data_IF_815315592910
#
_entry.id   IF_815315592910
#
_cell.length_a   1.000
_cell.length_b   1.000
_cell.length_c   1.000
_cell.angle_alpha   90.00
_cell.angle_beta   90.00
_cell.angle_gamma   90.00
#
_symmetry.space_group_name_H-M   'P 1'
#
loop_
_entity.id
_entity.type
_entity.pdbx_description
1 polymer ?
#
# COMPACT_ATOMS: atom_id res chain seq x y z
N UNK A 1 1.36 13.06 -11.12
CA UNK A 1 0.50 11.76 -10.87
C UNK A 1 1.61 10.39 -11.56
N UNK A 2 1.60 10.73 -12.84
CA UNK A 2 2.66 9.84 -13.25
C UNK A 2 3.94 9.38 -12.49
N UNK A 3 4.50 10.35 -11.89
CA UNK A 3 5.36 10.56 -10.83
C UNK A 3 5.28 9.13 -10.40
N UNK A 4 4.22 9.41 -9.50
CA UNK A 4 4.10 8.24 -8.80
C UNK A 4 3.24 7.13 -8.54
N UNK A 5 2.47 7.22 -9.49
CA UNK A 5 1.81 6.07 -9.86
C UNK A 5 1.92 5.04 -11.19
N UNK A 6 3.10 5.76 -11.65
CA UNK A 6 3.60 5.17 -13.07
C UNK A 6 2.71 5.69 -14.64
N UNK A 7 3.37 5.25 -15.16
CA UNK A 7 2.93 5.90 -16.69
C UNK A 7 1.48 5.17 -16.87
N UNK A 8 1.05 3.57 -16.53
CA UNK A 8 -0.63 3.26 -16.71
C UNK A 8 -1.13 3.82 -15.62
N UNK A 9 -1.12 4.19 -14.60
CA UNK A 9 -2.31 4.18 -13.02
C UNK A 9 -2.50 6.00 -13.20
N UNK A 10 -1.05 6.49 -13.31
CA UNK A 10 -0.61 7.94 -13.12
C UNK A 10 -2.06 8.52 -13.50
N UNK A 11 -2.54 8.86 -15.10
CA UNK A 11 -4.01 9.18 -15.66
C UNK A 11 -5.32 8.70 -14.87
N UNK A 12 -5.28 7.25 -14.58
CA UNK A 12 -6.90 7.31 -14.40
C UNK A 12 -6.76 8.26 -12.67
N UNK A 13 -5.89 7.89 -12.41
CA UNK A 13 -5.53 8.74 -10.76
C UNK A 13 -5.62 10.15 -10.62
N UNK A 14 -5.31 10.71 -11.97
CA UNK A 14 -5.60 11.89 -12.39
C UNK A 14 -7.01 12.59 -12.36
N UNK A 15 -7.61 11.44 -13.29
CA UNK A 15 -9.09 11.65 -13.78
C UNK A 15 -9.93 11.44 -12.20
N UNK A 16 -9.63 10.46 -11.86
CA UNK A 16 -10.23 10.49 -10.13
C UNK A 16 -10.25 11.62 -9.46
N UNK A 17 -8.94 12.27 -9.17
CA UNK A 17 -8.99 13.64 -8.63
C UNK A 17 -9.88 14.59 -9.35
N UNK A 18 -10.04 14.72 -10.21
CA UNK A 18 -11.16 15.78 -10.77
C UNK A 18 -11.98 15.56 -10.50
N UNK A 19 -12.73 14.23 -10.02
CA UNK A 19 -14.07 13.30 -9.24
C UNK A 19 -14.05 13.75 -8.22
N UNK A 20 -13.57 14.15 -7.33
CA UNK A 20 -13.48 14.24 -5.47
C UNK A 20 -14.21 15.37 -5.28
N UNK A 21 -15.22 15.19 -5.03
CA UNK A 21 -15.66 15.82 -3.83
C UNK A 21 -15.29 16.84 -2.01
N UNK A 22 -15.64 17.25 -1.59
CA UNK A 22 -14.70 18.23 -0.22
C UNK A 22 -15.13 16.78 0.51
N UNK A 23 -16.59 16.19 0.63
CA UNK A 23 -16.57 15.07 1.36
C UNK A 23 -15.73 14.08 0.92
N UNK A 24 -15.69 13.48 -0.15
CA UNK A 24 -14.68 12.41 -0.07
C UNK A 24 -13.35 12.91 -0.13
N UNK A 25 -12.94 13.57 0.67
CA UNK A 25 -11.46 14.20 0.47
C UNK A 25 -11.66 13.88 2.65
N UNK A 26 -12.73 14.66 3.16
CA UNK A 26 -12.51 14.71 3.99
C UNK A 26 -12.88 13.09 5.00
N UNK A 27 -13.78 12.28 4.20
CA UNK A 27 -13.53 10.96 4.04
C UNK A 27 -11.79 9.93 3.74
N UNK A 28 -11.82 10.42 3.19
CA UNK A 28 -9.91 9.75 2.59
C UNK A 28 -8.95 10.47 4.02
N UNK A 29 -9.03 11.72 4.44
CA UNK A 29 -8.43 12.09 5.28
C UNK A 29 -8.75 11.29 6.55
N UNK A 30 -10.16 11.25 6.95
CA UNK A 30 -9.97 10.31 8.35
C UNK A 30 -9.80 9.13 8.01
N UNK A 31 -10.05 8.35 6.89
CA UNK A 31 -9.59 6.96 6.89
C UNK A 31 -7.81 6.64 6.42
N UNK A 32 -7.13 7.75 6.22
CA UNK A 32 -6.01 7.53 5.55
C UNK A 32 -5.00 8.25 7.00
N UNK A 33 -5.54 9.30 7.79
CA UNK A 33 -4.75 10.04 8.31
C UNK A 33 -4.59 9.27 9.75
N UNK A 34 -5.66 9.03 10.26
CA UNK A 34 -5.65 7.98 11.79
C UNK A 34 -5.72 6.76 11.29
N UNK A 35 -4.93 6.44 10.49
CA UNK A 35 -3.89 4.85 10.77
C UNK A 35 -3.76 4.96 12.03
N UNK A 36 -4.38 3.70 12.87
CA UNK A 36 -3.79 3.44 14.45
C UNK A 36 -3.02 1.82 13.92
N UNK A 37 -1.95 1.88 14.29
CA UNK A 37 -1.79 0.52 13.87
C UNK A 37 -1.64 -0.27 15.33
N UNK A 38 -2.07 -1.54 14.69
CA UNK A 38 -2.73 -2.38 16.60
C UNK A 38 -1.77 -2.30 17.51
N UNK A 39 -1.76 -2.85 18.87
CA UNK A 39 -0.75 -3.41 19.70
C UNK A 39 -1.00 -4.46 19.56
N UNK A 40 0.69 -4.88 18.74
CA UNK A 40 1.19 -6.29 18.99
C UNK A 40 2.16 -6.79 19.87
N UNK A 41 2.03 -7.62 20.50
CA UNK A 41 2.95 -8.69 20.79
C UNK A 41 4.15 -8.89 20.01
N UNK A 42 4.82 -9.48 20.61
CA UNK A 42 6.74 -9.55 19.31
C UNK A 42 6.11 -10.88 18.92
N UNK A 43 5.35 -12.00 19.48
CA UNK A 43 5.32 -13.25 18.83
C UNK A 43 4.00 -12.93 17.41
N UNK A 44 3.01 -12.19 18.03
CA UNK A 44 1.97 -11.16 17.02
C UNK A 44 2.99 -11.24 15.75
N UNK A 45 3.70 -9.98 16.30
CA UNK A 45 4.14 -9.11 15.03
C UNK A 45 5.11 -10.15 13.72
N UNK A 46 4.85 -11.29 14.30
CA UNK A 46 6.18 -12.36 13.61
C UNK A 46 5.34 -12.95 12.52
N UNK A 47 4.12 -12.96 12.18
CA UNK A 47 3.30 -13.52 11.39
C UNK A 47 2.75 -11.93 10.51
N UNK A 48 3.35 -10.91 10.60
CA UNK A 48 2.93 -9.82 9.54
C UNK A 48 4.39 -9.98 9.09
N UNK A 49 3.29 -9.18 7.39
CA UNK A 49 4.69 -8.88 6.34
C UNK A 49 4.35 -7.21 5.85
N UNK A 50 5.19 -6.73 6.18
CA UNK A 50 5.11 -4.79 5.35
C UNK A 50 6.02 -5.19 4.28
N UNK A 51 5.42 -4.79 2.79
CA UNK A 51 5.87 -4.75 1.56
C UNK A 51 5.72 -3.68 1.21
N UNK A 52 7.13 -2.93 0.43
CA UNK A 52 7.29 -2.16 0.10
C UNK A 52 8.00 -1.67 -1.34
N UNK A 53 7.59 -0.85 -2.28
CA UNK A 53 8.70 -0.65 -3.31
C UNK A 53 9.64 0.54 -3.03
N UNK A 54 10.73 0.16 -3.33
CA UNK A 54 12.04 0.68 -2.96
C UNK A 54 11.68 2.51 -3.24
N UNK A 55 11.07 2.88 -4.20
CA UNK A 55 10.95 4.49 -4.90
C UNK A 55 9.54 4.59 -4.42
N UNK A 56 9.04 3.97 -3.04
CA UNK A 56 7.91 4.17 -2.78
C UNK A 56 8.04 5.20 -1.68
N UNK A 57 7.51 6.54 -2.03
CA UNK A 57 7.47 7.78 -0.91
C UNK A 57 7.55 7.54 0.47
N UNK A 58 6.70 6.54 0.99
CA UNK A 58 6.28 5.90 2.25
C UNK A 58 7.77 5.13 2.69
N UNK A 59 7.95 4.61 1.92
CA UNK A 59 9.10 3.46 2.58
C UNK A 59 9.56 3.41 3.52
N UNK A 60 10.65 5.10 3.51
CA UNK A 60 11.53 5.33 4.77
C UNK A 60 11.07 5.67 6.15
N UNK A 61 9.74 6.40 6.07
CA UNK A 61 8.80 6.74 7.43
C UNK A 61 8.21 5.22 7.82
N UNK A 62 7.66 4.09 6.68
CA UNK A 62 7.58 3.36 7.13
C UNK A 62 8.25 2.35 7.91
N UNK A 63 9.21 2.05 7.19
CA UNK A 63 10.34 1.41 7.78
C UNK A 63 10.79 1.84 9.44
N UNK A 64 10.98 2.98 9.46
CA UNK A 64 11.31 3.00 10.67
C UNK A 64 10.53 3.08 11.45
N UNK A 65 8.95 3.20 11.35
CA UNK A 65 7.80 3.32 12.15
C UNK A 65 7.72 1.76 12.40
N UNK A 66 7.68 0.68 11.54
CA UNK A 66 7.22 -0.38 11.69
C UNK A 66 8.35 -1.09 12.59
N UNK A 67 9.54 -1.10 12.24
CA UNK A 67 11.04 -1.52 12.66
C UNK A 67 10.87 -1.31 14.39
N UNK A 68 10.72 -0.15 14.85
CA UNK A 68 10.37 0.49 15.91
C UNK A 68 9.58 0.20 16.69
N UNK A 69 7.99 -0.05 15.84
CA UNK A 69 6.60 -0.77 16.59
C UNK A 69 7.24 -2.59 16.93
N UNK A 70 7.54 -2.93 15.73
CA UNK A 70 6.92 -4.64 15.21
C UNK A 70 8.56 -4.86 15.18
N UNK A 71 9.38 -5.27 15.74
CA UNK A 71 10.94 -5.72 15.50
C UNK A 71 11.16 -6.66 14.88
N UNK A 72 10.27 -8.01 15.01
CA UNK A 72 9.83 -9.45 14.36
C UNK A 72 9.11 -9.33 13.48
N UNK A 73 8.08 -8.26 12.79
CA UNK A 73 7.81 -8.31 11.85
C UNK A 73 8.52 -8.41 10.44
N UNK A 74 7.97 -9.26 9.33
CA UNK A 74 9.05 -8.86 8.41
C UNK A 74 8.80 -7.96 7.58
N UNK A 75 9.48 -6.95 6.87
CA UNK A 75 9.99 -6.13 6.01
C UNK A 75 10.38 -6.61 4.49
N UNK A 76 9.90 -6.06 3.75
CA UNK A 76 10.30 -6.70 2.50
C UNK A 76 10.29 -5.38 1.50
N UNK A 77 11.31 -5.28 0.95
CA UNK A 77 11.71 -3.51 -0.33
C UNK A 77 11.87 -4.53 -1.54
N UNK A 78 10.83 -4.36 -2.35
CA UNK A 78 10.81 -4.43 -3.88
C UNK A 78 12.00 -3.77 -4.62
N UNK A 79 12.66 -4.17 -5.02
CA UNK A 79 13.77 -3.00 -5.95
C UNK A 79 13.36 -2.64 -7.12
N UNK A 80 13.56 -1.85 -7.85
CA UNK A 80 13.41 -1.09 -9.08
C UNK A 80 11.29 -0.75 -9.02
N UNK A 81 10.68 -1.49 -7.97
CA UNK A 81 9.06 -0.70 -7.79
C UNK A 81 8.91 0.39 -7.11
N UNK A 82 8.25 1.45 -7.80
CA UNK A 82 7.39 2.77 -7.35
C UNK A 82 6.25 2.15 -6.23
N UNK A 83 5.26 3.07 -5.89
CA UNK A 83 3.99 2.65 -5.24
C UNK A 83 3.23 1.56 -5.50
N UNK A 84 2.55 0.94 -4.92
CA UNK A 84 1.93 -0.42 -5.40
C UNK A 84 2.02 -1.24 -6.58
N UNK A 85 3.55 -0.71 -7.27
CA UNK A 85 4.09 -0.85 -8.54
C UNK A 85 3.94 -2.46 -8.83
N UNK A 86 4.66 -3.49 -7.29
CA UNK A 86 4.92 -4.58 -7.44
C UNK A 86 3.21 -5.62 -7.48
N UNK A 87 2.26 -4.70 -6.60
CA UNK A 87 0.96 -5.29 -6.50
C UNK A 87 0.38 -5.32 -8.02
N UNK A 88 0.47 -4.43 -8.27
CA UNK A 88 -0.20 -3.70 -9.88
C UNK A 88 -0.25 -5.03 -11.05
N UNK A 89 1.33 -5.32 -10.72
CA UNK A 89 2.15 -6.29 -12.07
C UNK A 89 1.62 -7.71 -11.66
N UNK A 90 1.73 -8.04 -10.26
CA UNK A 90 1.47 -9.52 -9.90
C UNK A 90 0.12 -9.29 -9.07
N UNK A 91 -0.79 -9.38 -10.01
CA UNK A 91 -2.17 -9.68 -9.61
C UNK A 91 -2.41 -11.04 -8.71
N UNK A 92 -1.98 -11.56 -9.55
CA UNK A 92 -1.64 -13.72 -8.91
C UNK A 92 -1.27 -13.92 -7.84
N UNK A 93 -0.22 -12.97 -8.08
CA UNK A 93 0.62 -13.34 -6.42
C UNK A 93 -0.05 -13.25 -5.20
N UNK A 94 -0.88 -11.90 -5.18
CA UNK A 94 -1.59 -11.23 -4.25
C UNK A 94 -2.99 -12.08 -4.33
N UNK A 95 -3.59 -12.00 -5.08
CA UNK A 95 -4.83 -12.94 -4.73
C UNK A 95 -4.96 -14.41 -3.81
N UNK A 96 -3.34 -14.96 -4.16
CA UNK A 96 -3.01 -16.17 -3.06
C UNK A 96 -3.07 -15.65 -1.82
N UNK A 97 -2.06 -14.66 -1.62
CA UNK A 97 -1.72 -13.87 -0.04
C UNK A 97 -3.22 -13.44 0.80
N UNK A 98 -4.25 -12.80 -0.13
CA UNK A 98 -5.79 -12.80 0.64
C UNK A 98 -6.71 -13.37 0.24
N UNK A 99 -6.47 -14.66 -0.46
CA UNK A 99 -7.38 -15.80 -0.63
C UNK A 99 -8.64 -15.74 -1.56
N UNK A 100 -8.42 -14.41 -2.38
CA UNK A 100 -9.84 -14.00 -3.38
C UNK A 100 -9.70 -14.50 -4.53
N UNK A 101 -10.38 -15.30 -5.26
CA UNK A 101 -10.62 -15.78 -6.70
C UNK A 101 -10.78 -14.95 -7.68
N UNK A 102 -9.69 -14.41 -8.57
CA UNK A 102 -9.72 -13.34 -9.56
C UNK A 102 -10.89 -12.36 -9.88
N UNK A 103 -12.40 -13.27 -9.51
CA UNK A 103 -13.90 -12.70 -9.94
C UNK A 103 -13.99 -11.57 -9.53
N UNK A 104 -13.54 -11.21 -8.66
CA UNK A 104 -13.76 -9.27 -7.97
C UNK A 104 -12.99 -8.32 -7.83
N UNK A 105 -11.82 -8.95 -8.89
CA UNK A 105 -10.90 -7.42 -8.80
C UNK A 105 -11.31 -6.63 -10.37
N UNK A 106 -11.48 -5.16 -10.15
CA UNK A 106 -11.30 -4.30 -11.22
C UNK A 106 -9.85 -4.05 -11.89
N UNK A 107 -10.36 -5.00 -13.56
CA UNK A 107 -9.36 -4.58 -14.18
C UNK A 107 -9.25 -3.18 -14.59
N UNK A 108 -7.72 -2.81 -14.41
CA UNK A 108 -6.96 -1.49 -14.58
C UNK A 108 -6.59 -1.86 -16.23
#
# INVERSE_FOLDING_TARGET
MIEIYGENSGPFMAEGFLKISEKSIDNVVHACGFVHLPDLSPEESTKFTFEYGEKDMNRRRSERLITERYPKARFIIRRDCGHCQYLSQNPEAFAEIFGVSRKHMPRC
#
